data_IF_238266379602
#
_entry.id   IF_238266379602
#
_cell.length_a   1.000
_cell.length_b   1.000
_cell.length_c   1.000
_cell.angle_alpha   90.00
_cell.angle_beta   90.00
_cell.angle_gamma   90.00
#
_symmetry.space_group_name_H-M   'P 1'
#
loop_
_entity.id
_entity.type
_entity.pdbx_description
1 polymer ?
#
# COMPACT_ATOMS: atom_id res chain seq x y z
N UNK A 1 53.20 -5.40 26.26
CA UNK A 1 54.25 -6.55 26.04
C UNK A 1 53.31 -7.48 25.09
N UNK A 2 53.67 -7.62 24.06
CA UNK A 2 54.07 -8.95 22.85
C UNK A 2 53.22 -10.04 22.25
N UNK A 3 53.51 -10.04 20.97
CA UNK A 3 54.20 -9.60 20.26
C UNK A 3 53.38 -10.49 18.90
N UNK A 4 53.75 -9.69 17.81
CA UNK A 4 53.47 -10.33 16.52
C UNK A 4 54.26 -11.26 16.29
N UNK A 5 54.04 -12.49 15.46
CA UNK A 5 55.01 -12.25 14.12
C UNK A 5 53.93 -12.80 12.42
N UNK A 6 55.00 -12.40 11.85
CA UNK A 6 54.87 -12.12 10.47
C UNK A 6 55.47 -13.65 9.92
N UNK A 7 54.99 -14.21 9.01
CA UNK A 7 55.60 -15.03 7.96
C UNK A 7 54.99 -14.59 6.55
N UNK A 8 56.73 -14.02 6.25
CA UNK A 8 56.96 -14.42 4.04
C UNK A 8 57.19 -15.63 4.03
N UNK A 9 56.20 -15.79 3.23
CA UNK A 9 57.20 -16.60 2.19
C UNK A 9 57.06 -16.70 0.27
N UNK A 10 57.75 -15.92 -0.25
CA UNK A 10 58.64 -16.08 -1.38
C UNK A 10 58.50 -16.88 -2.41
N UNK A 11 58.89 -16.18 -3.54
CA UNK A 11 58.90 -16.29 -4.88
C UNK A 11 60.00 -17.24 -5.28
N UNK A 12 60.56 -18.08 -5.96
CA UNK A 12 61.30 -18.36 -7.09
C UNK A 12 61.33 -17.68 -7.87
N UNK A 13 62.66 -17.62 -8.77
CA UNK A 13 62.36 -17.73 -10.69
C UNK A 13 63.05 -18.88 -11.10
N UNK A 14 63.29 -18.66 -12.62
CA UNK A 14 64.06 -19.36 -13.45
C UNK A 14 63.62 -19.53 -14.84
N UNK A 15 64.03 -18.65 -15.66
CA UNK A 15 64.91 -19.38 -16.12
C UNK A 15 65.01 -20.45 -17.58
N UNK A 16 64.82 -19.99 -18.74
CA UNK A 16 65.46 -20.77 -19.77
C UNK A 16 64.93 -20.68 -21.41
N UNK A 17 66.07 -19.88 -22.03
CA UNK A 17 65.44 -19.90 -23.11
C UNK A 17 66.19 -20.70 -23.95
N UNK A 18 65.91 -20.89 -25.29
CA UNK A 18 66.38 -22.12 -26.53
C UNK A 18 66.06 -21.59 -27.63
N UNK A 19 66.82 -20.75 -28.45
CA UNK A 19 66.82 -20.43 -29.63
C UNK A 19 67.25 -21.91 -30.36
N UNK A 20 66.99 -21.85 -31.77
CA UNK A 20 67.77 -22.58 -33.31
C UNK A 20 66.42 -23.75 -33.59
N UNK A 21 66.02 -23.80 -34.43
CA UNK A 21 66.98 -24.34 -35.80
C UNK A 21 66.23 -24.17 -37.02
N UNK A 22 66.38 -23.26 -37.82
CA UNK A 22 66.08 -23.03 -39.09
C UNK A 22 66.70 -24.62 -40.07
N UNK A 23 65.90 -24.65 -41.23
CA UNK A 23 66.09 -25.37 -42.63
C UNK A 23 65.25 -26.76 -42.19
N UNK A 24 64.79 -26.74 -43.26
CA UNK A 24 64.90 -26.86 -44.70
C UNK A 24 64.18 -27.46 -45.66
N UNK A 25 64.06 -26.57 -46.92
CA UNK A 25 63.49 -26.83 -48.39
C UNK A 25 62.07 -27.42 -48.64
N UNK A 26 61.28 -26.69 -49.55
CA UNK A 26 60.92 -26.58 -50.67
C UNK A 26 60.84 -28.34 -51.57
N UNK A 27 59.73 -28.63 -52.10
CA UNK A 27 59.57 -29.30 -53.35
C UNK A 27 57.93 -29.37 -53.84
N UNK A 28 57.71 -28.43 -54.71
CA UNK A 28 56.79 -28.69 -55.54
C UNK A 28 55.26 -29.25 -55.22
N UNK A 29 54.36 -28.28 -56.02
CA UNK A 29 53.62 -28.39 -57.21
C UNK A 29 52.12 -28.96 -57.16
N UNK A 30 51.83 -28.27 -57.46
CA UNK A 30 50.62 -28.57 -58.14
C UNK A 30 49.34 -28.95 -58.30
N UNK A 31 48.41 -27.71 -58.10
CA UNK A 31 46.90 -27.87 -58.48
C UNK A 31 45.67 -28.57 -58.21
N UNK A 32 45.24 -28.02 -57.78
CA UNK A 32 43.81 -28.41 -58.32
C UNK A 32 42.83 -26.96 -57.49
N UNK A 33 42.13 -25.89 -57.80
CA UNK A 33 41.85 -25.04 -57.90
C UNK A 33 40.20 -25.52 -58.34
N UNK A 34 39.74 -26.28 -56.94
CA UNK A 34 38.31 -26.29 -57.08
C UNK A 34 37.52 -25.66 -56.43
N UNK A 35 36.65 -24.75 -56.46
CA UNK A 35 35.68 -23.29 -56.27
C UNK A 35 35.02 -24.68 -55.43
N UNK A 36 35.06 -24.34 -53.88
CA UNK A 36 34.51 -24.73 -52.75
C UNK A 36 33.34 -23.60 -52.57
N UNK A 37 32.08 -24.20 -53.35
CA UNK A 37 31.23 -23.42 -52.55
C UNK A 37 30.61 -23.64 -51.66
N UNK A 38 30.92 -22.46 -50.87
CA UNK A 38 30.82 -22.22 -49.22
C UNK A 38 29.16 -22.15 -49.54
N UNK A 39 28.56 -23.27 -49.26
CA UNK A 39 27.03 -23.01 -48.74
C UNK A 39 27.00 -22.30 -47.83
N UNK A 40 26.96 -21.24 -47.77
CA UNK A 40 26.25 -20.09 -46.86
C UNK A 40 25.18 -20.92 -45.74
N UNK A 41 25.51 -21.47 -44.88
CA UNK A 41 24.45 -21.44 -43.77
C UNK A 41 24.02 -20.24 -43.47
N UNK A 42 22.44 -20.09 -43.53
CA UNK A 42 21.99 -19.28 -43.04
C UNK A 42 22.04 -19.19 -41.84
N UNK A 43 22.83 -17.83 -41.40
CA UNK A 43 23.36 -17.71 -39.74
C UNK A 43 21.49 -17.28 -39.63
N UNK A 44 21.21 -18.69 -38.69
CA UNK A 44 20.48 -18.50 -37.69
C UNK A 44 20.18 -16.99 -36.60
N UNK A 45 19.78 -16.49 -36.82
CA UNK A 45 18.73 -15.01 -35.82
C UNK A 45 18.62 -15.91 -34.76
N UNK A 46 19.55 -15.53 -33.70
CA UNK A 46 19.57 -15.84 -32.40
C UNK A 46 18.03 -15.79 -31.71
N UNK A 47 17.98 -16.78 -31.33
CA UNK A 47 15.91 -16.95 -30.76
C UNK A 47 15.86 -15.49 -30.24
N UNK A 48 15.29 -14.53 -30.46
CA UNK A 48 14.69 -13.50 -29.73
C UNK A 48 14.12 -13.79 -28.82
N UNK A 49 15.04 -13.42 -27.56
CA UNK A 49 14.47 -13.49 -26.16
C UNK A 49 13.23 -12.59 -25.86
N UNK A 50 11.99 -12.93 -26.51
CA UNK A 50 11.22 -12.26 -26.02
C UNK A 50 11.49 -11.64 -24.22
N UNK A 51 11.72 -10.28 -24.22
CA UNK A 51 11.72 -9.41 -23.01
C UNK A 51 10.40 -10.51 -22.22
N UNK A 52 10.70 -10.38 -20.67
CA UNK A 52 9.69 -10.71 -19.81
C UNK A 52 9.47 -9.63 -19.23
N UNK A 53 8.33 -8.92 -19.74
CA UNK A 53 7.78 -7.83 -18.57
C UNK A 53 7.50 -8.26 -17.18
N UNK A 54 8.44 -7.60 -16.23
CA UNK A 54 8.55 -8.67 -14.56
C UNK A 54 7.33 -7.50 -14.32
N UNK A 55 7.42 -6.21 -13.92
CA UNK A 55 6.19 -5.47 -13.61
C UNK A 55 6.47 -4.30 -13.94
N UNK A 56 5.09 -3.31 -14.07
CA UNK A 56 5.10 -2.01 -14.81
C UNK A 56 4.62 -1.47 -13.58
N UNK A 57 5.72 0.02 -14.04
CA UNK A 57 5.53 1.28 -13.35
C UNK A 57 3.82 1.69 -13.53
N UNK A 58 3.14 2.17 -12.56
CA UNK A 58 1.94 2.52 -12.96
C UNK A 58 1.45 4.10 -12.41
N UNK A 59 2.24 4.99 -11.05
CA UNK A 59 2.73 5.87 -10.98
C UNK A 59 4.69 6.41 -10.45
N UNK A 60 4.92 7.51 -10.28
CA UNK A 60 5.72 7.91 -9.06
C UNK A 60 5.17 8.97 -8.57
N UNK A 61 6.25 8.86 -7.36
CA UNK A 61 5.33 9.75 -6.21
C UNK A 61 7.28 10.20 -5.56
N UNK A 62 7.29 11.36 -6.24
CA UNK A 62 8.97 12.07 -5.89
C UNK A 62 9.48 11.29 -6.24
N UNK A 63 10.29 10.43 -5.92
CA UNK A 63 11.67 9.56 -6.58
C UNK A 63 11.13 7.84 -6.03
N UNK A 64 9.47 8.02 -5.64
CA UNK A 64 9.35 6.45 -5.59
C UNK A 64 8.61 5.86 -6.48
N UNK A 65 8.62 4.70 -7.44
CA UNK A 65 7.90 4.23 -8.36
C UNK A 65 6.69 3.47 -7.49
N UNK A 66 5.75 3.41 -8.03
CA UNK A 66 4.31 1.97 -7.19
C UNK A 66 4.39 1.80 -9.07
N UNK A 67 4.16 0.08 -8.90
CA UNK A 67 3.78 -0.89 -9.37
C UNK A 67 2.69 -1.51 -9.88
N UNK A 68 2.69 -2.20 -10.95
CA UNK A 68 1.50 -2.84 -11.43
C UNK A 68 0.88 -3.54 -10.20
N UNK A 69 1.56 -4.70 -9.65
CA UNK A 69 2.09 -5.59 -8.83
C UNK A 69 1.65 -4.89 -7.18
N UNK A 70 2.16 -3.65 -6.76
CA UNK A 70 1.69 -3.09 -5.22
C UNK A 70 -0.06 -2.92 -5.64
N UNK A 71 -0.98 -2.25 -6.51
CA UNK A 71 -2.09 -1.92 -7.23
C UNK A 71 -2.69 -3.11 -6.87
N UNK A 72 -2.20 -4.50 -7.89
CA UNK A 72 -3.24 -5.45 -7.43
C UNK A 72 -2.91 -6.58 -5.60
N UNK A 73 -2.05 -5.88 -5.15
CA UNK A 73 -2.21 -6.13 -3.79
C UNK A 73 -2.39 -5.79 -3.10
N UNK A 74 -2.62 -4.15 -3.11
CA UNK A 74 -3.56 -3.33 -2.40
C UNK A 74 -5.24 -3.84 -2.45
N UNK A 75 -5.45 -3.98 -3.93
CA UNK A 75 -7.14 -4.64 -3.81
C UNK A 75 -7.27 -5.90 -3.14
N UNK A 76 -5.99 -6.49 -2.72
CA UNK A 76 -6.07 -8.00 -2.58
C UNK A 76 -6.85 -7.39 -1.31
N UNK A 77 -5.43 -6.71 -0.32
CA UNK A 77 -5.30 -6.68 0.88
C UNK A 77 -6.60 -5.83 1.36
N UNK A 78 -7.56 -5.16 0.79
CA UNK A 78 -8.90 -4.15 0.57
C UNK A 78 -9.70 -5.24 1.41
N UNK A 79 -9.92 -6.06 1.53
CA UNK A 79 -10.46 -7.54 2.18
C UNK A 79 -10.17 -7.91 3.88
N UNK A 80 -9.09 -7.38 4.28
CA UNK A 80 -8.41 -6.67 5.76
C UNK A 80 -9.17 -6.01 6.43
N UNK A 81 -9.26 -4.33 5.18
CA UNK A 81 -10.08 -3.05 6.16
C UNK A 81 -10.95 -3.16 6.87
N UNK A 82 -11.59 -3.53 7.51
CA UNK A 82 -12.81 -3.41 8.04
C UNK A 82 -13.94 -1.95 7.91
N UNK A 83 -13.06 -1.28 7.47
CA UNK A 83 -13.68 0.25 6.65
C UNK A 83 -14.02 -0.15 5.30
N UNK A 84 -13.92 -0.98 4.30
CA UNK A 84 -14.30 -1.31 3.41
C UNK A 84 -15.34 -2.42 3.49
N UNK A 85 -15.73 -2.69 4.72
CA UNK A 85 -17.15 -3.29 4.88
C UNK A 85 -18.01 -2.95 3.96
N UNK A 86 -18.91 -3.01 2.87
CA UNK A 86 -20.05 -2.25 2.68
C UNK A 86 -20.02 -1.34 1.44
N UNK A 87 -18.80 -0.99 0.83
CA UNK A 87 -18.51 0.12 0.34
C UNK A 87 -17.71 -1.17 -0.70
N UNK A 88 -18.42 -2.10 -1.52
CA UNK A 88 -17.87 -2.73 -2.66
C UNK A 88 -16.41 -3.83 -2.67
N UNK A 89 -16.29 -3.50 -4.34
CA UNK A 89 -14.98 -4.14 -4.38
C UNK A 89 -13.80 -2.68 -4.50
N UNK A 90 -13.05 -2.66 -3.89
CA UNK A 90 -11.18 -1.53 -4.13
C UNK A 90 -11.12 -1.33 -5.61
N UNK A 91 -11.52 -0.40 -6.27
CA UNK A 91 -10.97 -0.23 -7.81
C UNK A 91 -9.72 0.26 -7.63
N UNK A 92 -9.11 0.18 -8.80
CA UNK A 92 -7.82 0.23 -9.21
C UNK A 92 -7.22 1.49 -8.93
N UNK A 93 -8.36 2.35 -9.15
CA UNK A 93 -8.00 3.56 -9.42
C UNK A 93 -8.27 4.50 -7.69
N UNK A 94 -9.30 4.06 -7.08
CA UNK A 94 -9.20 4.19 -5.94
C UNK A 94 -7.78 3.62 -4.82
N UNK A 95 -7.22 2.19 -5.15
CA UNK A 95 -6.37 1.72 -4.71
C UNK A 95 -4.78 2.23 -4.84
N UNK A 96 -5.12 2.82 -6.18
CA UNK A 96 -3.85 3.99 -6.29
C UNK A 96 -3.68 5.00 -5.81
N UNK A 97 -5.06 5.81 -5.42
CA UNK A 97 -4.91 7.28 -4.52
C UNK A 97 -4.62 6.30 -3.09
N UNK A 98 -4.87 5.24 -2.41
CA UNK A 98 -4.27 5.02 -1.17
C UNK A 98 -2.51 4.28 -1.31
N UNK A 99 -2.30 4.09 -2.33
CA UNK A 99 -1.04 3.65 -2.82
C UNK A 99 -0.30 5.28 -2.56
N UNK A 100 -0.63 6.21 -3.88
CA UNK A 100 0.11 7.44 -3.66
C UNK A 100 0.12 8.27 -2.04
N UNK A 101 -1.16 8.28 -1.26
CA UNK A 101 -1.09 9.12 0.31
C UNK A 101 0.09 8.51 0.35
N UNK A 102 -0.08 7.20 0.97
CA UNK A 102 0.66 5.78 1.59
C UNK A 102 2.55 6.45 1.43
N UNK A 103 2.64 6.68 0.02
CA UNK A 103 4.15 6.87 -0.32
C UNK A 103 4.33 8.13 0.21
N UNK A 104 3.54 9.09 0.43
CA UNK A 104 4.05 10.74 0.29
C UNK A 104 3.54 10.93 2.47
N UNK A 105 2.92 9.72 2.91
CA UNK A 105 3.07 9.98 4.17
C UNK A 105 4.55 9.01 4.67
N UNK A 106 4.55 7.72 4.28
CA UNK A 106 5.78 7.11 4.82
C UNK A 106 7.20 8.20 4.26
N UNK A 107 7.14 8.63 3.35
CA UNK A 107 8.19 9.60 2.90
C UNK A 107 8.66 11.39 3.94
N UNK A 108 7.17 11.55 4.28
CA UNK A 108 7.08 12.83 5.81
C UNK A 108 7.63 11.69 6.93
N UNK A 109 7.30 10.83 7.34
CA UNK A 109 7.52 9.79 8.31
C UNK A 109 9.25 9.71 8.35
N UNK A 110 9.39 9.35 7.70
CA UNK A 110 11.13 9.13 7.50
C UNK A 110 11.60 10.76 7.46
N UNK A 111 11.51 11.73 6.91
CA UNK A 111 11.72 12.70 7.09
C UNK A 111 11.80 13.60 8.57
N UNK A 112 11.18 12.77 9.04
CA UNK A 112 10.76 13.26 10.64
C UNK A 112 11.65 12.42 11.55
N UNK A 113 12.18 11.64 10.95
CA UNK A 113 13.15 10.55 11.82
C UNK A 113 12.76 9.78 13.03
N UNK A 114 10.70 9.89 12.81
CA UNK A 114 10.24 8.43 13.77
C UNK A 114 10.32 7.98 14.06
N UNK A 115 11.50 7.24 14.32
CA UNK A 115 11.84 5.57 14.59
C UNK A 115 11.01 5.00 15.75
N UNK A 116 10.51 5.91 16.66
CA UNK A 116 9.40 5.47 17.55
C UNK A 116 7.93 4.94 16.96
N UNK A 117 7.89 5.37 15.85
CA UNK A 117 6.63 4.68 14.98
C UNK A 117 6.31 3.28 14.17
N UNK A 118 7.90 2.82 14.27
CA UNK A 118 7.93 1.27 13.76
C UNK A 118 7.65 0.57 14.66
N UNK A 119 6.80 -0.41 13.98
CA UNK A 119 6.01 -1.14 15.39
C UNK A 119 6.50 -2.62 15.47
N UNK A 120 6.90 -3.05 16.86
CA UNK A 120 7.35 -4.31 17.20
C UNK A 120 6.27 -5.58 16.27
N UNK A 121 6.74 -6.82 16.01
CA UNK A 121 6.35 -8.09 15.69
C UNK A 121 5.43 -8.34 16.36
N UNK A 122 5.31 -8.10 17.65
CA UNK A 122 4.04 -8.52 18.64
C UNK A 122 3.14 -7.74 18.50
N UNK A 123 3.28 -6.38 18.27
CA UNK A 123 1.77 -5.66 18.35
C UNK A 123 1.78 -5.91 16.38
N UNK A 124 2.31 -6.44 15.55
CA UNK A 124 1.69 -6.73 14.72
C UNK A 124 0.98 -8.19 15.03
N UNK A 125 1.42 -9.12 15.43
CA UNK A 125 1.15 -10.48 16.24
C UNK A 125 -0.45 -10.46 16.17
N UNK A 126 -0.21 -9.51 17.49
CA UNK A 126 -1.52 -8.98 18.42
C UNK A 126 -2.69 -8.25 17.21
N UNK A 127 -2.14 -7.27 16.09
CA UNK A 127 -3.12 -7.08 15.34
C UNK A 127 -3.83 -8.39 14.36
N UNK A 128 -2.70 -8.79 13.95
CA UNK A 128 -3.12 -10.50 13.01
C UNK A 128 -4.24 -10.94 13.70
N UNK A 129 -4.30 -11.43 15.06
CA UNK A 129 -5.06 -11.86 16.15
C UNK A 129 -6.51 -11.41 16.28
N UNK A 130 -6.07 -10.28 16.18
CA UNK A 130 -7.88 -9.37 16.16
C UNK A 130 -8.08 -9.30 14.90
N UNK A 131 -7.45 -9.46 13.60
CA UNK A 131 -8.40 -9.46 12.69
C UNK A 131 -8.71 -11.17 12.45
N UNK A 132 -8.07 -11.81 12.77
CA UNK A 132 -8.84 -13.40 12.54
C UNK A 132 -9.52 -13.48 13.08
N UNK A 133 -10.02 -12.88 14.63
CA UNK A 133 -11.12 -12.90 15.24
C UNK A 133 -12.20 -12.00 14.84
N UNK A 134 -12.45 -10.79 14.44
CA UNK A 134 -13.22 -9.93 14.32
C UNK A 134 -13.86 -9.53 12.90
N UNK A 135 -12.93 -9.72 12.07
CA UNK A 135 -13.02 -9.34 10.78
C UNK A 135 -14.53 -10.16 10.13
N UNK A 136 -15.63 -9.47 9.56
CA UNK A 136 -16.64 -10.22 9.16
C UNK A 136 -16.39 -11.62 8.20
N UNK A 137 -15.10 -11.38 7.21
CA UNK A 137 -15.35 -12.41 5.93
C UNK A 137 -14.51 -13.39 7.27
N UNK A 138 -13.34 -13.16 7.70
CA UNK A 138 -12.17 -14.33 8.24
C UNK A 138 -13.74 -15.31 9.84
N UNK A 139 -14.31 -13.90 9.87
CA UNK A 139 -15.12 -15.48 10.93
C UNK A 139 -15.90 -15.89 10.21
N UNK A 140 -16.57 -15.91 9.16
CA UNK A 140 -17.00 -16.84 7.84
C UNK A 140 -16.30 -17.87 7.71
N UNK A 141 -15.03 -17.82 7.76
CA UNK A 141 -13.89 -18.78 7.06
C UNK A 141 -13.10 -19.37 8.34
N UNK A 142 -13.76 -19.37 9.53
CA UNK A 142 -12.76 -20.18 10.67
C UNK A 142 -11.21 -19.40 10.54
N UNK A 143 -10.72 -17.99 10.31
CA UNK A 143 -9.55 -18.03 10.47
C UNK A 143 -9.06 -17.65 11.44
N UNK A 144 -9.98 -17.87 12.65
CA UNK A 144 -9.28 -18.14 14.09
C UNK A 144 -8.21 -19.19 13.92
N UNK A 145 -8.34 -20.54 13.06
CA UNK A 145 -8.10 -21.37 12.69
C UNK A 145 -6.62 -21.42 11.81
N UNK A 146 -5.15 -21.72 11.96
CA UNK A 146 -4.66 -21.59 11.26
C UNK A 146 -4.72 -22.67 9.83
N UNK A 147 -5.85 -23.50 9.55
CA UNK A 147 -6.21 -24.14 8.75
C UNK A 147 -7.05 -23.51 8.00
N UNK A 148 -7.84 -22.79 8.58
CA UNK A 148 -9.17 -21.54 8.10
C UNK A 148 -8.59 -20.10 7.65
N UNK A 149 -7.16 -19.68 8.03
CA UNK A 149 -6.34 -19.30 7.80
C UNK A 149 -5.72 -19.20 6.85
N UNK A 150 -5.40 -20.43 6.20
CA UNK A 150 -4.45 -20.57 5.28
C UNK A 150 -5.08 -20.53 4.23
N UNK A 151 -6.31 -21.18 4.23
CA UNK A 151 -7.75 -21.37 3.21
C UNK A 151 -8.27 -19.90 2.76
N UNK A 152 -8.08 -18.90 3.41
CA UNK A 152 -8.16 -17.09 3.55
C UNK A 152 -7.27 -16.90 2.64
N UNK A 153 -6.13 -16.74 3.20
CA UNK A 153 -4.96 -16.37 2.13
C UNK A 153 -4.92 -16.97 0.96
N UNK A 154 -5.00 -18.14 0.61
CA UNK A 154 -5.18 -19.27 -0.66
C UNK A 154 -6.15 -18.54 -1.53
N UNK A 155 -7.68 -18.04 -1.10
CA UNK A 155 -8.69 -17.77 -1.61
C UNK A 155 -8.20 -16.31 -2.03
N UNK A 156 -8.15 -15.61 -1.58
CA UNK A 156 -7.63 -14.02 -1.58
C UNK A 156 -6.79 -13.84 -2.25
N UNK A 157 -5.38 -14.26 -2.65
CA UNK A 157 -4.30 -14.73 -3.13
C UNK A 157 -3.37 -13.90 -2.64
N UNK A 158 -3.10 -14.18 -1.24
CA UNK A 158 -2.49 -13.11 -0.08
C UNK A 158 -1.53 -14.35 0.32
N UNK A 159 -0.12 -13.75 0.64
CA UNK A 159 0.58 -14.50 1.40
C UNK A 159 1.17 -13.87 3.06
N UNK A 160 1.12 -14.75 3.65
CA UNK A 160 1.74 -13.98 5.23
C UNK A 160 2.57 -12.76 5.54
N UNK A 161 3.59 -12.97 4.84
CA UNK A 161 4.45 -12.11 4.27
C UNK A 161 4.16 -10.28 4.17
N UNK A 162 2.78 -11.02 3.22
CA UNK A 162 2.07 -9.30 2.71
C UNK A 162 1.55 -8.53 3.49
N UNK A 163 0.45 -9.45 4.34
CA UNK A 163 -0.33 -9.50 5.30
C UNK A 163 0.55 -8.63 6.44
N UNK A 164 1.43 -9.20 6.81
CA UNK A 164 2.33 -8.53 8.12
C UNK A 164 2.97 -7.07 7.72
N UNK A 165 3.10 -7.28 6.22
CA UNK A 165 3.83 -5.66 5.59
C UNK A 165 2.63 -5.02 5.51
N UNK A 166 1.56 -5.11 5.41
CA UNK A 166 0.35 -4.26 5.73
C UNK A 166 0.48 -3.99 6.72
N UNK A 167 -0.05 -4.83 7.86
CA UNK A 167 -0.37 -4.86 9.14
C UNK A 167 0.71 -3.72 9.95
N UNK A 168 1.93 -4.01 9.57
CA UNK A 168 2.92 -2.88 9.97
C UNK A 168 3.06 -1.29 9.69
N UNK A 169 2.82 -1.35 8.33
CA UNK A 169 2.44 -0.01 7.78
C UNK A 169 1.22 0.99 8.55
N UNK A 170 0.20 -0.45 8.73
CA UNK A 170 -1.29 0.38 9.13
C UNK A 170 -0.89 0.69 10.35
N UNK A 171 0.09 -0.04 11.72
CA UNK A 171 0.24 0.53 13.35
C UNK A 171 1.17 1.66 13.07
N UNK A 172 2.02 1.86 11.76
CA UNK A 172 3.07 2.76 11.54
C UNK A 172 1.99 3.79 12.10
N UNK A 173 1.41 4.31 10.73
CA UNK A 173 0.55 5.22 10.10
C UNK A 173 -0.33 5.74 11.42
N UNK A 174 -1.29 4.77 11.84
CA UNK A 174 -1.75 5.17 12.86
C UNK A 174 -0.90 5.81 14.14
N UNK A 175 -0.16 5.73 14.24
CA UNK A 175 0.61 5.60 15.47
C UNK A 175 1.55 7.41 15.29
N UNK A 176 1.77 7.47 13.84
CA UNK A 176 1.90 8.68 13.37
C UNK A 176 0.79 9.53 13.62
N UNK A 177 -0.53 9.27 13.49
CA UNK A 177 -1.68 10.08 13.21
C UNK A 177 -2.08 10.97 14.50
N UNK A 178 -1.81 9.83 15.02
CA UNK A 178 -2.53 9.94 16.73
C UNK A 178 -1.32 10.71 17.49
N UNK A 179 0.46 10.83 16.99
CA UNK A 179 1.41 11.54 17.92
C UNK A 179 0.92 12.99 17.22
N UNK A 180 0.92 13.11 16.19
CA UNK A 180 1.15 14.29 15.54
C UNK A 180 -0.32 15.43 15.30
N UNK A 181 -1.98 14.45 15.68
CA UNK A 181 -2.70 15.54 15.39
C UNK A 181 -3.53 15.11 16.51
N UNK A 182 -3.69 14.38 17.08
CA UNK A 182 -4.55 13.35 18.91
C UNK A 182 -4.43 14.31 19.54
N UNK A 183 -3.02 14.83 19.81
CA UNK A 183 -2.50 15.40 21.34
C UNK A 183 -2.60 16.71 21.32
N UNK A 184 -3.19 17.38 20.48
CA UNK A 184 -3.34 18.95 20.58
C UNK A 184 -4.54 19.48 20.29
N UNK A 185 -5.47 18.20 20.49
CA UNK A 185 -7.22 18.29 20.20
C UNK A 185 -8.00 17.84 21.38
N UNK A 186 -8.55 19.42 21.93
CA UNK A 186 -9.22 19.19 23.16
C UNK A 186 -11.09 19.37 22.72
N UNK A 187 -11.97 18.73 23.09
CA UNK A 187 -13.28 18.73 23.00
C UNK A 187 -13.90 19.45 24.07
N UNK A 188 -14.62 20.65 23.95
CA UNK A 188 -15.33 21.45 24.98
C UNK A 188 -16.56 20.74 25.47
N UNK A 189 -16.89 20.68 26.69
CA UNK A 189 -18.34 20.29 27.18
C UNK A 189 -19.16 20.97 26.37
N UNK A 190 -19.12 22.27 25.88
CA UNK A 190 -19.89 22.63 24.65
C UNK A 190 -20.20 22.20 23.44
N UNK A 191 -19.44 21.73 23.23
CA UNK A 191 -19.54 20.80 21.56
C UNK A 191 -20.31 19.60 21.25
N UNK A 192 -19.67 18.93 23.19
CA UNK A 192 -20.24 17.42 23.34
C UNK A 192 -21.95 17.51 23.24
N UNK A 193 -22.37 18.83 24.02
CA UNK A 193 -23.98 19.11 24.72
C UNK A 193 -24.12 19.53 23.17
N UNK A 194 -23.62 20.51 22.26
CA UNK A 194 -24.31 21.14 21.00
C UNK A 194 -24.26 19.44 20.16
N UNK A 195 -23.12 18.27 19.97
CA UNK A 195 -23.51 17.02 19.61
C UNK A 195 -24.46 16.24 19.73
N UNK A 196 -24.67 16.46 21.07
CA UNK A 196 -26.09 15.34 21.95
C UNK A 196 -27.19 16.32 21.07
N UNK A 197 -27.59 17.35 21.47
CA UNK A 197 -28.81 17.79 21.05
C UNK A 197 -29.21 18.08 19.76
N UNK A 198 -28.06 18.21 18.59
CA UNK A 198 -28.16 18.33 17.54
C UNK A 198 -28.49 17.26 16.06
N UNK A 199 -27.32 16.02 16.84
CA UNK A 199 -27.07 15.02 15.69
C UNK A 199 -27.50 13.74 17.16
N UNK A 200 -27.51 13.46 18.05
CA UNK A 200 -27.84 12.30 18.76
C UNK A 200 -29.11 12.50 19.20
N UNK A 201 -29.76 13.43 19.72
CA UNK A 201 -31.27 12.89 20.18
C UNK A 201 -32.35 13.02 19.18
N UNK A 202 -32.13 13.35 18.27
CA UNK A 202 -32.89 13.55 16.71
C UNK A 202 -33.10 12.29 16.02
N UNK A 203 -32.26 11.33 16.41
CA UNK A 203 -32.10 9.97 15.94
C UNK A 203 -32.73 9.17 16.76
N UNK A 204 -33.68 9.70 18.19
CA UNK A 204 -34.72 9.05 19.20
C UNK A 204 -36.16 9.31 18.62
N UNK A 205 -37.04 8.27 18.61
CA UNK A 205 -38.25 8.49 18.16
C UNK A 205 -39.42 9.30 19.51
N UNK A 206 -39.92 10.38 18.61
CA UNK A 206 -40.71 10.78 20.13
C UNK A 206 -41.21 10.04 20.62
N UNK A 207 -41.35 9.96 22.34
CA UNK A 207 -41.25 9.16 23.49
C UNK A 207 -40.43 7.95 23.55
N UNK A 208 -39.53 7.90 22.74
CA UNK A 208 -38.79 6.67 22.90
C UNK A 208 -37.79 7.13 23.77
N UNK A 209 -36.93 6.46 25.11
CA UNK A 209 -36.16 7.05 25.95
C UNK A 209 -34.81 7.22 25.19
N UNK A 210 -34.00 8.15 25.19
CA UNK A 210 -33.12 8.67 24.46
C UNK A 210 -31.94 7.89 26.05
N UNK A 211 -30.89 8.29 25.62
CA UNK A 211 -29.62 8.26 26.59
C UNK A 211 -29.32 9.26 27.65
N UNK A 212 -29.30 9.19 28.54
CA UNK A 212 -28.90 11.21 29.12
C UNK A 212 -27.24 11.32 28.96
N UNK A 213 -27.54 12.49 28.64
CA UNK A 213 -26.20 13.06 28.35
C UNK A 213 -24.51 12.32 29.30
N UNK A 214 -25.23 12.90 29.99
CA UNK A 214 -23.99 12.21 31.02
C UNK A 214 -23.34 10.38 30.71
N UNK A 215 -23.99 9.96 30.46
CA UNK A 215 -23.95 8.41 30.14
C UNK A 215 -22.95 8.43 28.67
N UNK A 216 -23.60 9.11 27.67
CA UNK A 216 -23.44 9.17 26.12
C UNK A 216 -22.13 10.60 25.99
N UNK A 217 -21.54 11.32 27.14
CA UNK A 217 -20.39 12.16 26.59
C UNK A 217 -19.11 11.94 26.87
N UNK A 218 -18.91 10.43 27.44
CA UNK A 218 -17.27 9.97 27.17
C UNK A 218 -17.33 9.49 25.22
N UNK A 219 -18.35 8.93 24.77
CA UNK A 219 -18.94 8.49 24.01
C UNK A 219 -18.92 9.43 22.26
N UNK A 220 -19.54 10.35 23.06
CA UNK A 220 -19.38 11.48 22.12
C UNK A 220 -18.49 12.08 22.17
N UNK A 221 -17.58 12.53 23.03
CA UNK A 221 -16.22 13.24 22.76
C UNK A 221 -15.40 12.36 22.11
N UNK A 222 -15.19 11.12 22.11
CA UNK A 222 -14.13 10.16 21.58
C UNK A 222 -14.88 10.40 19.89
N UNK A 223 -15.79 10.27 19.78
CA UNK A 223 -16.50 10.92 17.78
C UNK A 223 -16.45 11.83 17.74
N UNK A 224 -16.69 13.36 18.42
CA UNK A 224 -15.89 14.31 17.78
C UNK A 224 -14.24 14.39 17.54
N UNK A 225 -13.74 13.67 18.61
CA UNK A 225 -12.09 13.76 18.74
C UNK A 225 -11.74 13.10 17.06
N UNK A 226 -12.46 12.41 17.10
CA UNK A 226 -12.03 11.30 15.58
C UNK A 226 -12.34 12.28 14.40
N UNK A 227 -13.52 12.76 14.58
CA UNK A 227 -13.81 14.03 13.17
C UNK A 227 -12.73 14.93 13.53
N UNK A 228 -12.31 15.36 14.45
CA UNK A 228 -11.08 15.98 14.13
C UNK A 228 -10.34 16.18 13.35
N UNK A 229 -9.52 14.63 13.84
CA UNK A 229 -8.62 14.35 13.58
C UNK A 229 -8.36 13.65 12.07
N UNK A 230 -9.28 13.50 11.63
CA UNK A 230 -9.97 13.02 9.67
C UNK A 230 -9.52 14.60 9.78
N UNK A 231 -10.37 15.59 9.63
CA UNK A 231 -10.49 16.95 9.46
C UNK A 231 -9.03 17.39 9.31
N UNK A 232 -8.02 17.50 10.03
CA UNK A 232 -6.83 18.02 10.21
C UNK A 232 -5.75 17.11 9.48
N UNK A 233 -5.82 15.78 9.44
CA UNK A 233 -5.28 14.58 8.64
C UNK A 233 -5.53 14.84 7.58
N UNK A 234 -6.69 14.92 6.87
CA UNK A 234 -7.01 15.27 5.26
C UNK A 234 -6.85 16.79 4.94
N UNK A 235 -6.62 17.40 5.29
CA UNK A 235 -6.28 19.13 5.05
C UNK A 235 -4.52 18.48 4.80
N UNK A 236 -3.95 18.23 6.00
CA UNK A 236 -2.21 17.23 5.48
C UNK A 236 -1.83 16.86 4.48
N UNK A 237 -3.10 15.68 4.03
CA UNK A 237 -2.69 15.04 3.04
C UNK A 237 -2.62 15.50 1.69
N UNK A 238 -3.87 16.25 1.91
CA UNK A 238 -3.89 17.48 0.24
C UNK A 238 -2.68 18.06 0.67
N UNK A 239 -2.72 18.86 1.67
CA UNK A 239 -0.99 19.67 1.16
C UNK A 239 -0.27 19.19 1.02
N UNK A 240 0.16 17.47 1.65
CA UNK A 240 1.32 16.84 0.70
C UNK A 240 1.34 16.42 -0.54
N UNK A 241 0.26 16.19 -1.13
CA UNK A 241 0.19 15.95 -2.60
C UNK A 241 0.36 17.18 -3.29
N UNK A 242 0.24 18.43 -3.01
CA UNK A 242 0.46 19.69 -3.17
C UNK A 242 1.86 20.01 -3.42
N UNK A 243 2.66 19.31 -2.36
CA UNK A 243 4.20 19.66 -2.29
C UNK A 243 4.73 18.52 -3.14
N UNK A 244 4.43 17.85 -3.22
CA UNK A 244 5.45 16.22 -4.15
C UNK A 244 4.64 16.15 -5.15
N UNK A 245 5.72 15.63 -6.07
CA UNK A 245 5.52 15.67 -7.03
C UNK A 245 5.02 14.04 -7.72
N UNK A 246 3.79 14.28 -8.41
CA UNK A 246 2.89 12.53 -8.22
C UNK A 246 2.70 12.49 -9.76
N UNK A 247 3.30 11.92 -10.46
CA UNK A 247 3.02 11.48 -11.97
C UNK A 247 2.45 10.23 -12.34
N UNK A 248 1.25 10.20 -13.19
CA UNK A 248 0.58 8.82 -12.92
C UNK A 248 0.44 8.48 -14.21
N UNK A 249 1.19 6.93 -14.62
CA UNK A 249 2.22 6.64 -16.44
C UNK A 249 1.03 5.64 -16.78
N UNK A 250 -0.03 5.33 -15.94
CA UNK A 250 -0.52 4.31 -16.63
C UNK A 250 -2.29 5.40 -17.15
N UNK A 251 -2.66 5.37 -18.60
CA UNK A 251 -3.42 6.29 -18.63
C UNK A 251 -4.98 5.61 -18.38
N UNK A 252 -5.25 4.44 -18.46
CA UNK A 252 -6.51 4.02 -17.37
C UNK A 252 -7.10 4.60 -15.79
N UNK A 253 -5.86 4.80 -15.11
CA UNK A 253 -6.19 5.30 -14.10
C UNK A 253 -5.60 7.26 -13.85
N UNK A 254 -5.17 7.75 -15.27
CA UNK A 254 -5.22 9.14 -14.97
C UNK A 254 -6.32 9.83 -15.23
N UNK A 255 -7.13 9.20 -15.32
CA UNK A 255 -8.90 9.80 -15.73
C UNK A 255 -9.01 10.80 -14.47
N UNK A 256 -9.68 11.76 -14.46
CA UNK A 256 -10.11 12.69 -13.00
C UNK A 256 -11.26 12.01 -12.49
N UNK A 257 -11.27 11.56 -11.16
CA UNK A 257 -12.50 11.18 -10.52
C UNK A 257 -13.53 12.47 -10.89
N UNK A 258 -14.61 11.85 -10.92
CA UNK A 258 -15.38 12.78 -11.03
C UNK A 258 -16.11 13.56 -9.71
N UNK A 259 -15.70 14.92 -9.98
CA UNK A 259 -15.95 15.67 -9.07
C UNK A 259 -17.23 15.54 -8.60
N UNK A 260 -17.55 15.09 -6.92
CA UNK A 260 -18.47 14.34 -6.02
C UNK A 260 -18.57 13.40 -5.33
N UNK A 261 -17.26 12.34 -4.99
CA UNK A 261 -17.27 11.54 -4.15
C UNK A 261 -17.41 12.21 -2.82
N UNK A 262 -18.57 12.04 -1.63
CA UNK A 262 -18.71 12.96 -1.04
C UNK A 262 -17.56 12.15 0.55
N UNK A 263 -16.48 13.07 0.87
CA UNK A 263 -15.78 12.80 2.08
C UNK A 263 -16.68 11.47 2.71
N UNK A 264 -15.98 10.77 3.36
CA UNK A 264 -16.74 9.71 4.38
C UNK A 264 -16.71 10.40 5.34
N UNK A 265 -18.06 10.49 5.40
CA UNK A 265 -18.92 11.11 7.00
C UNK A 265 -19.76 11.74 7.22
N UNK A 266 -20.52 12.49 5.97
CA UNK A 266 -22.11 13.26 6.37
C UNK A 266 -22.98 12.68 5.43
N UNK A 267 -23.85 11.97 6.39
CA UNK A 267 -24.99 11.17 5.73
C UNK A 267 -25.93 12.70 5.79
N UNK A 268 -26.24 12.95 4.70
CA UNK A 268 -27.77 13.54 4.45
C UNK A 268 -28.58 13.49 5.84
N UNK A 269 -29.14 14.36 6.53
CA UNK A 269 -30.79 13.74 7.47
C UNK A 269 -31.71 13.45 6.28
N UNK A 270 -32.30 12.35 6.66
CA UNK A 270 -33.38 12.28 5.75
C UNK A 270 -34.36 13.60 5.74
N UNK A 271 -34.47 13.99 4.48
CA UNK A 271 -35.60 15.26 4.32
C UNK A 271 -36.80 14.87 4.52
N UNK A 272 -37.47 15.39 5.86
CA UNK A 272 -39.31 14.57 5.90
C UNK A 272 -39.69 15.51 4.46
N UNK A 273 -40.51 14.35 3.64
CA UNK A 273 -41.33 15.03 2.20
C UNK A 273 -42.68 14.93 3.23
N UNK A 274 -42.55 16.57 3.08
CA UNK A 274 -43.92 17.36 4.09
C UNK A 274 -45.13 16.78 1.90
N UNK A 275 -45.87 15.82 2.78
CA UNK A 275 -47.03 15.74 1.59
C UNK A 275 -48.47 16.49 2.19
N UNK A 276 -48.56 17.66 1.44
CA UNK A 276 -49.31 18.63 1.76
C UNK A 276 -50.81 17.77 1.05
N UNK A 277 -51.81 17.30 1.69
CA UNK A 277 -52.51 16.70 1.54
C UNK A 277 -53.40 18.07 1.42
N UNK A 278 -54.14 18.65 -0.02
CA UNK A 278 -55.16 19.05 -0.24
C UNK A 278 -56.24 18.84 0.06
N UNK A 279 -57.17 19.15 1.18
CA UNK A 279 -58.80 19.22 1.00
C UNK A 279 -59.45 19.08 0.19
N UNK A 280 -60.05 17.96 -0.45
CA UNK A 280 -61.17 18.33 -0.93
C UNK A 280 -62.64 18.24 -0.21
N UNK A 281 -62.83 19.48 -0.32
CA UNK A 281 -64.05 19.55 0.28
C UNK A 281 -65.17 19.51 -0.88
N UNK A 282 -66.43 18.85 -0.84
CA UNK A 282 -67.82 19.09 -1.91
C UNK A 282 -68.52 17.87 -1.55
N UNK A 283 -69.37 18.59 -0.22
CA UNK A 283 -71.18 17.79 -0.93
C UNK A 283 -71.21 16.89 0.42
#
# INVERSE_FOLDING_TARGET
MSSRPHSRHSVPPGIGAGRAWLEVLAVCLAVTVLPQLVAQSPAQAPPSSSAVVLDRVVAVVNNQAILASDLDDEVRLAVLDPGQVGLGVLTRKRALEQLIGRALIQQQIRQEDQQAADPSQAEVDARLADIRKELPACVRENCASDAGWKVFLATHGLTPERVDTYLRYRIEILRFIEQRFRQGIQISAKEIETYYHNTLLPQYAAGEPAPTLDKVAPRIQEILLQQQVNVLFDGWLESLRKQGEVEVLDPELETPAPEGSPAVGTQPAPQASAQSSKGNESR
#
